data_IF_380322424844
#
_entry.id   IF_380322424844
#
_cell.length_a   1.000
_cell.length_b   1.000
_cell.length_c   1.000
_cell.angle_alpha   90.00
_cell.angle_beta   90.00
_cell.angle_gamma   90.00
#
_symmetry.space_group_name_H-M   'P 1'
#
loop_
_entity.id
_entity.type
_entity.pdbx_description
1 polymer ?
#
# COMPACT_ATOMS: atom_id res chain seq x y z
N UNK A 1 10.02 -24.60 -1.09
CA UNK A 1 10.43 -23.60 -1.83
C UNK A 1 9.59 -22.98 -2.26
N UNK A 2 9.24 -22.02 -2.27
CA UNK A 2 8.16 -21.12 -2.51
C UNK A 2 8.73 -20.13 -3.55
N UNK A 3 7.95 -20.88 -4.99
CA UNK A 3 8.23 -20.48 -6.47
C UNK A 3 9.02 -18.60 -5.88
N UNK A 4 9.69 -18.04 -7.12
CA UNK A 4 10.11 -17.00 -6.90
C UNK A 4 9.18 -15.88 -7.42
N UNK A 5 8.32 -14.61 -6.83
CA UNK A 5 7.54 -14.45 -7.31
C UNK A 5 7.76 -13.46 -8.78
N UNK A 6 9.47 -13.33 -9.46
CA UNK A 6 9.93 -12.75 -10.81
C UNK A 6 10.29 -13.96 -11.48
N UNK A 7 9.73 -15.40 -11.23
CA UNK A 7 9.74 -16.13 -12.28
C UNK A 7 9.50 -16.02 -13.77
N UNK A 8 8.51 -15.70 -14.29
CA UNK A 8 7.87 -15.49 -15.14
C UNK A 8 7.48 -13.74 -15.17
N UNK A 9 8.40 -12.93 -14.99
CA UNK A 9 8.20 -11.93 -15.37
C UNK A 9 7.30 -11.02 -16.71
N UNK A 10 6.27 -10.53 -17.15
CA UNK A 10 5.58 -11.35 -18.24
C UNK A 10 5.45 -9.36 -18.41
N UNK A 11 6.30 -8.74 -19.03
CA UNK A 11 6.55 -7.34 -19.57
C UNK A 11 5.28 -6.70 -20.00
N UNK A 12 4.26 -7.51 -20.75
CA UNK A 12 3.12 -6.59 -21.01
C UNK A 12 1.88 -6.59 -20.26
N UNK A 13 2.31 -7.73 -19.00
CA UNK A 13 0.74 -8.09 -17.86
C UNK A 13 1.48 -6.76 -17.37
N UNK A 14 2.55 -6.64 -16.64
CA UNK A 14 3.69 -5.94 -15.99
C UNK A 14 3.42 -5.09 -16.05
N UNK A 15 3.03 -3.95 -17.11
CA UNK A 15 3.62 -2.78 -17.22
C UNK A 15 1.97 -1.80 -16.92
N UNK A 16 1.29 -2.17 -17.77
CA UNK A 16 0.15 -1.52 -17.48
C UNK A 16 -0.25 -1.19 -15.84
N UNK A 17 -0.26 -2.01 -15.27
CA UNK A 17 0.01 -1.83 -13.42
C UNK A 17 0.86 -0.82 -12.95
N UNK A 18 2.38 -1.05 -13.30
CA UNK A 18 2.70 -0.15 -13.07
C UNK A 18 2.92 1.07 -13.33
N UNK A 19 2.25 1.86 -14.73
CA UNK A 19 2.00 3.22 -14.67
C UNK A 19 0.88 3.28 -13.92
N UNK A 20 -0.23 2.70 -13.89
CA UNK A 20 -1.11 3.15 -12.94
C UNK A 20 -0.85 3.31 -11.68
N UNK A 21 -0.10 2.95 -10.95
CA UNK A 21 0.46 2.83 -9.89
C UNK A 21 1.11 4.11 -9.71
N UNK A 22 2.37 5.03 -10.71
CA UNK A 22 2.61 5.82 -11.03
C UNK A 22 1.64 7.16 -10.76
N UNK A 23 0.94 6.93 -11.22
CA UNK A 23 -0.35 8.29 -11.17
C UNK A 23 -1.24 8.07 -10.52
N UNK A 24 -1.14 7.15 -8.98
CA UNK A 24 -2.30 7.28 -8.08
C UNK A 24 -2.17 8.20 -7.27
N UNK A 25 -1.30 8.45 -6.67
CA UNK A 25 -1.22 9.41 -5.27
C UNK A 25 -0.16 10.62 -5.80
N UNK A 26 -0.86 11.92 -5.51
CA UNK A 26 0.22 13.46 -5.93
C UNK A 26 -0.38 13.86 -4.34
N UNK A 27 0.76 14.70 -4.13
CA UNK A 27 0.57 15.90 -3.15
C UNK A 27 -0.29 17.12 -3.14
N UNK A 28 -0.85 17.14 -2.15
CA UNK A 28 -2.05 18.00 -2.01
C UNK A 28 -3.04 17.21 -2.00
N UNK A 29 -3.45 16.39 -2.67
CA UNK A 29 -4.45 15.40 -2.83
C UNK A 29 -4.62 14.64 -1.93
N UNK A 30 -6.46 14.24 -1.29
CA UNK A 30 -7.00 13.34 -0.10
C UNK A 30 -5.78 12.38 -0.07
N UNK A 31 -5.58 11.88 0.86
CA UNK A 31 -4.75 10.94 1.19
C UNK A 31 -5.50 9.68 1.09
N UNK A 32 -5.32 8.74 0.60
CA UNK A 32 -5.92 7.22 0.25
C UNK A 32 -6.79 6.40 1.97
N UNK A 33 -7.73 6.26 2.00
CA UNK A 33 -8.40 5.52 2.92
C UNK A 33 -9.01 4.05 2.70
N UNK A 34 -8.64 2.99 3.79
CA UNK A 34 -8.60 1.73 3.51
C UNK A 34 -8.76 1.16 4.66
N UNK A 35 -8.46 -0.19 4.73
CA UNK A 35 -9.17 -0.78 5.98
C UNK A 35 -7.58 -1.35 6.37
N UNK A 36 -6.85 -1.56 7.43
CA UNK A 36 -5.84 -2.17 7.73
C UNK A 36 -5.83 -3.29 8.91
N UNK A 37 -5.13 -4.07 9.39
CA UNK A 37 -4.96 -4.88 10.59
C UNK A 37 -4.53 -4.51 11.66
N UNK A 38 -4.82 -3.63 12.92
CA UNK A 38 -4.15 -3.80 14.03
C UNK A 38 -2.86 -4.78 14.84
N UNK A 39 -2.12 -4.66 14.53
CA UNK A 39 -1.61 -5.80 15.05
C UNK A 39 -1.33 -6.14 16.18
N UNK A 40 -1.55 -5.08 17.25
CA UNK A 40 -1.36 -4.85 18.63
C UNK A 40 -2.78 -5.87 18.95
N UNK A 41 -4.23 -5.76 18.80
CA UNK A 41 -5.63 -6.07 18.90
C UNK A 41 -6.00 -6.93 17.96
N UNK A 42 -5.43 -7.16 16.92
CA UNK A 42 -6.75 -7.91 16.10
C UNK A 42 -7.01 -7.59 15.14
N UNK A 43 -7.49 -6.18 15.35
CA UNK A 43 -9.02 -5.36 14.70
C UNK A 43 -8.43 -5.06 13.72
N UNK A 44 -9.56 -5.06 12.42
CA UNK A 44 -9.53 -3.87 11.73
C UNK A 44 -9.75 -2.43 11.48
N UNK A 45 -8.67 -1.35 11.21
CA UNK A 45 -9.11 -0.31 11.42
C UNK A 45 -8.87 0.75 9.86
N UNK A 46 -9.73 1.65 9.99
CA UNK A 46 -9.44 2.36 9.16
C UNK A 46 -8.03 3.42 8.79
N UNK A 47 -7.46 3.09 7.48
CA UNK A 47 -6.24 4.68 7.51
C UNK A 47 -6.33 5.59 8.31
N UNK A 48 -7.44 6.30 7.93
CA UNK A 48 -7.60 7.65 8.47
C UNK A 48 -8.21 8.00 9.69
N UNK A 49 -8.00 6.46 10.51
CA UNK A 49 -7.95 6.97 12.47
C UNK A 49 -6.69 7.67 12.70
N UNK A 50 -5.49 6.76 11.85
CA UNK A 50 -4.28 7.14 12.40
C UNK A 50 -4.14 8.63 12.12
N UNK A 51 -4.23 9.55 11.18
CA UNK A 51 -3.77 11.42 11.19
C UNK A 51 -5.25 11.71 11.48
N UNK A 52 -6.10 11.51 12.56
CA UNK A 52 -7.27 12.07 12.68
C UNK A 52 -6.98 13.32 13.57
N UNK A 53 -5.72 12.80 14.80
CA UNK A 53 -5.75 13.70 15.33
C UNK A 53 -4.55 14.39 15.55
N UNK A 54 -3.64 14.10 14.19
CA UNK A 54 -2.62 15.59 13.75
C UNK A 54 -1.98 14.60 12.42
N UNK A 55 -0.61 15.40 12.27
CA UNK A 55 0.13 15.15 11.09
C UNK A 55 0.77 13.64 11.15
N UNK A 56 0.30 12.71 10.57
CA UNK A 56 1.01 11.18 10.52
C UNK A 56 2.28 11.27 9.51
N UNK A 57 3.31 10.63 9.97
CA UNK A 57 4.03 9.95 9.17
C UNK A 57 3.81 8.18 8.89
N UNK A 58 3.69 7.93 7.62
CA UNK A 58 3.59 6.73 7.29
C UNK A 58 4.29 5.99 6.36
N UNK A 59 4.93 4.62 6.88
CA UNK A 59 5.91 3.81 6.64
C UNK A 59 5.33 2.76 6.03
N UNK A 60 4.99 2.06 4.24
CA UNK A 60 4.80 0.63 4.18
C UNK A 60 6.24 -0.15 3.49
N UNK A 61 6.08 -1.18 4.30
CA UNK A 61 7.42 -2.26 4.00
C UNK A 61 6.66 -3.41 3.96
N UNK A 62 7.59 -4.49 3.62
CA UNK A 62 7.53 -5.66 4.15
C UNK A 62 8.95 -6.37 4.29
N UNK A 63 8.63 -7.31 5.49
CA UNK A 63 9.70 -8.44 5.78
C UNK A 63 9.29 -9.41 4.53
N UNK A 64 11.29 -9.50 3.80
CA UNK A 64 11.73 -10.96 2.83
C UNK A 64 12.43 -11.41 3.37
#
# INVERSE_FOLDING_TARGET
MTDYNYKDFEMAREMPPFDEFRNKLFVGEKAPDFPLEDLTTGETVQLSSLWKKGPAIIEFGSFT
#
